data_IF_135665336635
#
_entry.id   IF_135665336635
#
_cell.length_a   1.000
_cell.length_b   1.000
_cell.length_c   1.000
_cell.angle_alpha   90.00
_cell.angle_beta   90.00
_cell.angle_gamma   90.00
#
_symmetry.space_group_name_H-M   'P 1'
#
loop_
_entity.id
_entity.type
_entity.pdbx_description
1 polymer ?
#
# COMPACT_ATOMS: atom_id res chain seq x y z
N UNK A 1 26.90 18.66 -0.44
CA UNK A 1 26.92 19.70 -0.37
C UNK A 1 25.72 20.16 -1.40
N UNK A 2 24.63 20.32 -0.81
CA UNK A 2 23.74 20.49 0.44
C UNK A 2 22.72 19.60 0.45
N UNK A 3 22.81 19.11 1.79
CA UNK A 3 21.43 18.22 2.56
C UNK A 3 20.67 19.16 2.80
N UNK A 4 19.50 19.47 2.27
CA UNK A 4 18.49 19.44 2.73
C UNK A 4 17.73 18.64 2.92
N UNK A 5 17.54 17.72 4.42
CA UNK A 5 16.79 17.23 5.23
C UNK A 5 15.11 17.99 4.94
N UNK A 6 13.85 17.64 4.70
CA UNK A 6 12.91 18.16 4.82
C UNK A 6 12.26 18.97 6.01
N UNK A 7 12.93 20.49 6.04
CA UNK A 7 13.06 21.48 6.81
C UNK A 7 11.51 21.35 6.77
N UNK A 8 10.24 20.84 7.28
CA UNK A 8 8.75 20.65 8.45
C UNK A 8 9.11 19.26 8.64
N UNK A 9 9.47 18.88 9.28
CA UNK A 9 9.16 17.97 10.74
C UNK A 9 7.68 18.87 11.44
N UNK A 10 6.12 18.21 10.84
CA UNK A 10 5.14 18.31 11.57
C UNK A 10 5.61 19.28 12.70
N UNK A 11 5.37 20.21 13.02
CA UNK A 11 5.40 20.42 14.70
C UNK A 11 3.83 19.94 14.77
N UNK A 12 3.90 18.87 15.84
CA UNK A 12 2.86 18.33 16.82
C UNK A 12 2.57 19.29 17.67
N UNK A 13 1.58 20.49 17.37
CA UNK A 13 1.18 21.77 18.18
C UNK A 13 0.70 20.83 19.02
N UNK A 14 0.38 20.89 20.43
CA UNK A 14 -0.37 21.41 21.60
C UNK A 14 -1.90 20.92 21.71
N UNK A 15 -2.24 19.71 20.84
CA UNK A 15 -3.86 18.81 20.91
C UNK A 15 -3.88 17.34 20.36
N UNK A 16 -2.60 16.51 20.73
CA UNK A 16 -2.85 15.25 20.40
C UNK A 16 -2.95 14.49 22.18
N UNK A 17 -3.85 14.54 22.67
CA UNK A 17 -3.58 13.66 23.84
C UNK A 17 -3.84 12.52 23.61
N UNK A 18 -3.23 11.60 23.28
CA UNK A 18 -3.19 10.20 23.71
C UNK A 18 -3.49 9.88 24.91
N UNK A 19 -4.59 9.26 25.73
CA UNK A 19 -4.66 8.79 27.10
C UNK A 19 -3.53 7.96 27.53
N UNK A 20 -2.39 8.00 28.54
CA UNK A 20 -2.18 7.36 28.44
C UNK A 20 -1.91 5.94 30.18
N UNK A 21 -3.11 6.32 30.27
CA UNK A 21 -3.94 5.42 31.00
C UNK A 21 -4.74 4.19 30.21
N UNK A 22 -4.65 4.26 28.90
CA UNK A 22 -5.01 2.69 28.34
C UNK A 22 -4.14 1.72 27.64
N UNK A 23 -4.63 0.41 27.92
CA UNK A 23 -3.19 -0.75 28.01
C UNK A 23 -3.27 -0.71 26.81
N UNK A 24 -1.72 -1.18 26.24
CA UNK A 24 -1.21 -1.24 25.36
C UNK A 24 -1.90 -2.94 25.31
N UNK A 25 -2.09 -2.97 23.54
CA UNK A 25 -2.08 -4.17 23.20
C UNK A 25 -1.04 -5.22 23.74
N UNK A 26 -1.34 -6.46 23.79
CA UNK A 26 -0.13 -7.73 24.46
C UNK A 26 0.40 -7.95 23.08
N UNK A 27 0.43 -7.81 22.27
CA UNK A 27 1.04 -7.88 20.83
C UNK A 27 1.83 -6.63 20.49
N UNK A 28 2.15 -5.32 21.05
CA UNK A 28 1.91 -3.83 20.56
C UNK A 28 3.30 -3.80 19.67
N UNK A 29 4.64 -4.63 19.85
CA UNK A 29 5.97 -4.66 19.51
C UNK A 29 5.53 -5.28 17.76
N UNK A 30 5.06 -6.73 17.77
CA UNK A 30 4.43 -7.07 16.49
C UNK A 30 3.62 -5.95 15.37
N UNK A 31 3.02 -4.98 15.97
CA UNK A 31 1.96 -4.28 15.52
C UNK A 31 2.52 -3.00 14.92
N UNK A 32 3.59 -2.52 15.68
CA UNK A 32 4.89 -1.43 15.43
C UNK A 32 5.51 -2.14 14.17
N UNK A 33 6.15 -3.28 14.33
CA UNK A 33 6.71 -3.38 13.06
C UNK A 33 5.89 -4.21 11.97
N UNK A 34 4.70 -4.32 12.06
CA UNK A 34 3.78 -4.09 11.36
C UNK A 34 3.44 -3.22 10.75
N UNK A 35 3.62 -1.54 11.32
CA UNK A 35 3.17 -0.50 11.00
C UNK A 35 4.78 0.33 9.91
N UNK A 36 5.63 -0.35 10.78
CA UNK A 36 7.01 0.24 9.72
C UNK A 36 7.17 -0.29 8.52
N UNK A 37 6.76 -1.92 8.30
CA UNK A 37 6.83 -2.66 7.38
C UNK A 37 5.89 -1.99 6.14
N UNK A 38 4.76 -1.55 6.57
CA UNK A 38 3.47 -1.12 5.79
C UNK A 38 3.85 0.29 5.40
N UNK A 39 4.68 1.05 6.26
CA UNK A 39 4.86 2.36 5.92
C UNK A 39 6.30 2.44 4.72
N UNK A 40 7.27 1.07 4.55
CA UNK A 40 8.49 0.84 3.96
C UNK A 40 9.70 1.38 4.87
N UNK A 41 9.58 2.17 6.14
CA UNK A 41 10.60 2.87 6.95
C UNK A 41 10.61 1.50 8.20
N UNK A 42 11.81 0.71 8.00
CA UNK A 42 12.68 -0.23 9.08
C UNK A 42 13.04 0.97 9.69
N UNK A 43 13.28 -0.18 10.96
CA UNK A 43 13.64 0.67 12.34
C UNK A 43 15.04 1.78 12.39
N UNK A 44 15.98 1.67 11.80
CA UNK A 44 16.60 2.59 11.07
C UNK A 44 16.95 3.21 11.09
N UNK A 45 15.99 3.89 9.60
CA UNK A 45 15.19 4.78 8.93
C UNK A 45 13.87 5.64 10.05
N UNK A 46 13.47 5.10 10.49
CA UNK A 46 12.43 5.73 11.76
C UNK A 46 12.99 5.99 12.59
N UNK A 47 13.67 5.79 13.19
CA UNK A 47 14.98 6.14 14.59
C UNK A 47 16.16 7.74 13.84
N UNK A 48 15.91 7.17 12.81
CA UNK A 48 17.19 8.40 11.89
C UNK A 48 16.08 9.86 11.29
N UNK A 49 14.80 9.35 11.16
CA UNK A 49 13.67 10.41 10.80
C UNK A 49 12.85 11.35 12.07
N UNK A 50 13.03 10.40 12.89
CA UNK A 50 12.01 11.08 14.47
C UNK A 50 13.22 11.11 15.31
N UNK A 51 14.15 11.47 15.04
CA UNK A 51 15.38 11.03 16.48
C UNK A 51 15.21 10.64 17.54
N UNK A 52 14.47 9.58 17.80
CA UNK A 52 14.06 8.23 18.63
C UNK A 52 16.15 7.40 18.26
N UNK A 53 16.25 7.26 19.58
CA UNK A 53 17.47 6.27 19.64
C UNK A 53 17.00 5.05 19.30
N UNK A 54 17.76 4.27 18.15
CA UNK A 54 17.63 3.18 17.84
C UNK A 54 17.18 2.00 18.44
N UNK A 55 18.16 1.75 19.87
CA UNK A 55 17.89 0.63 20.35
C UNK A 55 16.59 0.65 21.33
N UNK A 56 16.13 1.88 21.94
CA UNK A 56 14.63 1.87 22.12
C UNK A 56 13.53 1.80 20.96
N UNK A 57 13.83 2.29 19.79
CA UNK A 57 13.09 1.80 18.58
C UNK A 57 13.07 -0.01 18.67
N UNK A 58 13.63 -0.49 18.67
CA UNK A 58 14.10 -1.92 18.81
C UNK A 58 13.46 -2.67 20.32
N UNK A 59 14.12 -2.16 21.24
CA UNK A 59 13.27 -2.37 22.41
C UNK A 59 11.72 -2.71 22.47
N UNK A 60 11.20 -1.39 21.67
CA UNK A 60 9.82 -1.20 21.79
C UNK A 60 9.34 -2.67 20.90
N UNK A 61 9.96 -2.59 19.94
CA UNK A 61 9.67 -3.36 18.31
C UNK A 61 9.86 -4.65 19.06
N UNK A 62 10.31 -5.39 20.22
CA UNK A 62 10.57 -6.88 20.46
C UNK A 62 9.51 -6.69 21.81
N UNK A 63 8.95 -6.17 22.43
CA UNK A 63 8.03 -6.30 23.37
C UNK A 63 8.85 -5.91 24.56
N UNK A 64 10.04 -5.38 24.88
CA UNK A 64 11.36 -4.89 26.09
C UNK A 64 10.76 -3.66 26.90
N UNK A 65 10.72 -2.81 26.03
CA UNK A 65 9.93 -1.20 26.88
C UNK A 65 8.49 -1.11 25.68
N UNK A 66 8.02 -0.42 26.58
CA UNK A 66 6.54 0.22 26.39
C UNK A 66 6.25 1.06 25.37
N UNK A 67 6.08 1.65 24.50
CA UNK A 67 5.80 3.23 23.59
C UNK A 67 5.98 3.95 24.96
N UNK A 68 6.77 5.06 24.79
CA UNK A 68 6.32 6.35 25.40
C UNK A 68 5.04 7.03 24.73
N UNK A 69 4.93 7.94 25.46
CA UNK A 69 3.91 9.43 24.99
C UNK A 69 4.70 10.01 23.72
N UNK A 70 5.68 9.90 23.88
CA UNK A 70 6.40 10.75 22.78
C UNK A 70 6.33 10.09 21.55
N UNK A 71 6.82 8.59 21.67
CA UNK A 71 6.92 7.93 20.60
C UNK A 71 5.31 7.23 20.15
N UNK A 72 4.40 7.69 20.42
CA UNK A 72 2.74 7.80 20.60
C UNK A 72 2.68 9.09 19.59
N UNK A 73 3.38 10.33 19.95
CA UNK A 73 2.70 11.52 19.15
C UNK A 73 3.97 11.61 18.23
N UNK A 74 5.06 11.27 17.82
CA UNK A 74 5.54 10.89 16.95
C UNK A 74 4.90 9.98 15.78
N UNK A 75 4.25 9.09 15.99
CA UNK A 75 3.78 8.44 15.03
C UNK A 75 2.36 8.36 14.89
N UNK A 76 1.75 9.64 15.54
CA UNK A 76 0.41 9.93 15.22
C UNK A 76 0.87 11.29 14.03
N UNK A 77 1.88 12.04 14.46
CA UNK A 77 2.36 13.06 13.06
C UNK A 77 2.81 12.37 11.69
N UNK A 78 2.75 11.28 11.50
CA UNK A 78 3.09 10.69 10.27
C UNK A 78 2.59 9.70 9.48
N UNK A 79 1.53 10.27 8.62
CA UNK A 79 0.60 9.68 7.80
C UNK A 79 0.67 8.42 6.94
N UNK A 80 0.41 7.56 6.75
CA UNK A 80 -0.77 7.25 7.54
C UNK A 80 -0.79 6.31 8.59
N UNK A 81 0.06 6.77 9.51
CA UNK A 81 0.28 5.54 10.54
C UNK A 81 -0.83 6.56 11.83
N UNK A 82 -1.15 5.61 12.22
CA UNK A 82 -2.08 5.68 13.59
C UNK A 82 -1.59 5.40 14.89
N UNK A 83 -1.42 6.15 16.08
CA UNK A 83 -0.94 5.27 17.21
C UNK A 83 -1.88 4.85 18.50
N UNK A 84 -3.05 4.91 17.90
CA UNK A 84 -3.86 3.95 18.26
C UNK A 84 -4.10 2.17 18.13
N UNK A 85 -3.06 2.07 17.05
CA UNK A 85 -2.97 0.61 16.42
C UNK A 85 -2.11 -0.02 17.66
N UNK A 86 -1.14 0.91 18.30
CA UNK A 86 -0.92 -0.01 19.87
C UNK A 86 -1.95 -0.27 20.98
N UNK A 87 -2.65 0.26 21.18
CA UNK A 87 -3.47 0.47 22.04
C UNK A 87 -4.95 -0.67 21.69
N UNK A 88 -4.73 -1.74 22.86
CA UNK A 88 -5.60 -2.53 23.01
C UNK A 88 -6.96 -2.25 22.01
N UNK A 89 -7.29 -3.23 20.81
CA UNK A 89 -8.61 -3.13 20.44
C UNK A 89 -9.33 -3.36 21.35
N UNK A 90 -9.64 -3.60 22.71
CA UNK A 90 -10.95 -3.07 23.07
C UNK A 90 -11.20 -1.76 23.34
N UNK A 91 -10.23 -1.23 23.65
CA UNK A 91 -10.32 0.46 23.80
C UNK A 91 -10.32 0.95 23.13
N UNK A 92 -10.10 1.08 21.44
CA UNK A 92 -9.65 1.61 20.17
C UNK A 92 -10.40 2.57 19.92
N UNK A 93 -12.26 1.92 20.45
CA UNK A 93 -13.21 2.82 19.74
C UNK A 93 -13.50 4.21 21.03
N UNK A 94 -12.34 4.34 21.90
CA UNK A 94 -12.31 5.76 22.65
C UNK A 94 -11.71 6.18 21.88
N UNK A 95 -10.80 6.21 21.14
CA UNK A 95 -9.34 7.15 20.33
C UNK A 95 -10.13 7.33 18.80
N UNK A 96 -10.57 8.17 18.67
CA UNK A 96 -10.85 8.21 16.86
C UNK A 96 -9.59 8.51 15.95
N UNK A 97 -10.10 8.12 14.78
CA UNK A 97 -8.71 8.50 13.81
C UNK A 97 -8.76 9.73 13.63
N UNK A 98 -7.86 10.40 13.99
CA UNK A 98 -7.75 11.56 13.12
C UNK A 98 -7.81 12.09 12.01
N UNK A 99 -8.51 13.12 11.26
CA UNK A 99 -8.77 13.74 10.15
C UNK A 99 -8.07 14.26 9.31
N UNK A 100 -6.44 14.15 8.70
CA UNK A 100 -5.44 14.62 8.00
C UNK A 100 -6.53 14.96 6.65
N UNK A 101 -7.27 15.04 6.44
CA UNK A 101 -7.90 15.91 4.66
C UNK A 101 -8.63 17.16 5.18
N UNK A 102 -8.56 17.68 3.76
CA UNK A 102 -9.35 19.11 3.67
C UNK A 102 -10.59 18.08 2.80
N UNK A 103 -11.35 18.12 3.68
CA UNK A 103 -12.92 17.86 3.72
C UNK A 103 -13.03 16.58 2.80
N UNK A 104 -12.35 15.40 3.57
CA UNK A 104 -12.16 13.83 3.00
C UNK A 104 -11.35 13.96 1.63
N UNK A 105 -10.06 14.89 1.10
CA UNK A 105 -9.26 15.04 -0.07
C UNK A 105 -7.74 15.53 0.90
N UNK A 106 -6.55 14.77 0.42
CA UNK A 106 -5.18 15.56 0.93
C UNK A 106 -4.94 14.94 -0.90
N UNK A 107 -4.11 15.65 -0.69
CA UNK A 107 -3.42 15.84 -2.53
C UNK A 107 -1.59 16.01 -1.71
N UNK A 108 -0.46 15.41 -2.68
CA UNK A 108 0.87 15.54 -2.80
C UNK A 108 0.86 15.68 -3.92
N UNK A 109 1.49 17.06 -4.37
CA UNK A 109 2.20 17.31 -5.50
C UNK A 109 3.64 17.17 -5.89
N UNK A 110 3.95 16.68 -6.69
CA UNK A 110 5.18 16.33 -7.00
C UNK A 110 6.52 16.88 -6.56
N UNK A 111 6.79 17.83 -6.66
CA UNK A 111 7.63 18.77 -5.49
C UNK A 111 8.05 18.65 -4.40
N UNK A 112 6.59 18.32 -3.88
CA UNK A 112 7.24 18.15 -2.20
C UNK A 112 6.80 16.58 -1.82
N UNK A 113 6.99 15.77 -3.37
CA UNK A 113 6.64 14.22 -2.58
C UNK A 113 8.24 13.76 -2.06
N UNK A 114 8.11 13.42 -0.74
CA UNK A 114 8.98 12.87 0.17
C UNK A 114 9.58 11.41 -0.72
N UNK A 115 10.81 11.25 -0.80
CA UNK A 115 11.40 9.98 -1.46
C UNK A 115 12.48 9.33 -0.84
N UNK A 116 12.32 8.46 -0.55
CA UNK A 116 13.95 6.92 -0.21
C UNK A 116 14.05 6.35 -0.91
N UNK A 117 15.59 5.75 -0.97
CA UNK A 117 16.37 5.06 -2.23
C UNK A 117 16.35 3.78 -1.41
N UNK A 118 16.07 2.51 -1.73
CA UNK A 118 16.74 1.02 -1.10
C UNK A 118 17.57 0.62 -1.66
N UNK A 119 18.03 -0.13 -1.17
CA UNK A 119 19.27 -0.92 -1.78
C UNK A 119 19.28 -2.53 -1.48
N UNK A 120 19.49 -3.30 -2.51
CA UNK A 120 18.88 -4.68 -2.11
C UNK A 120 20.65 -5.21 -2.68
N UNK A 121 21.34 -6.40 -1.64
CA UNK A 121 22.66 -6.31 -1.77
C UNK A 121 23.55 -5.24 -2.37
N UNK A 122 23.75 -4.17 -1.34
CA UNK A 122 24.51 -3.50 -1.93
C UNK A 122 24.23 -2.53 -3.08
N UNK A 123 23.07 -3.28 -3.86
CA UNK A 123 23.04 -2.31 -5.48
C UNK A 123 21.84 -1.58 -5.67
N UNK A 124 21.93 -0.50 -5.82
CA UNK A 124 20.44 0.77 -6.38
C UNK A 124 19.23 -0.17 -6.39
N UNK A 125 18.42 -0.25 -5.89
CA UNK A 125 16.99 -1.28 -6.50
C UNK A 125 15.88 -0.28 -6.89
N UNK A 126 15.34 0.56 -5.76
CA UNK A 126 14.60 0.81 -6.17
C UNK A 126 14.43 2.54 -5.37
N UNK A 127 13.73 3.59 -6.05
CA UNK A 127 13.21 4.83 -5.26
C UNK A 127 11.97 5.03 -4.99
N UNK A 128 11.68 5.01 -3.65
CA UNK A 128 10.04 5.00 -3.41
C UNK A 128 9.97 6.41 -3.60
N UNK A 129 8.90 6.94 -3.66
CA UNK A 129 8.49 8.73 -3.99
C UNK A 129 6.84 8.24 -2.66
N UNK A 130 7.03 8.83 -1.46
CA UNK A 130 5.74 8.96 -0.96
C UNK A 130 4.75 9.35 -1.68
N UNK A 131 3.76 8.98 -1.52
CA UNK A 131 2.76 9.54 -2.36
C UNK A 131 1.53 10.19 -1.40
N UNK A 132 0.25 10.48 -1.86
CA UNK A 132 -0.79 11.11 -0.68
C UNK A 132 -1.52 9.91 -0.18
N UNK A 133 -1.67 9.67 1.07
CA UNK A 133 -1.65 9.06 2.27
C UNK A 133 -2.95 9.72 3.15
N UNK A 134 -4.00 9.28 3.41
CA UNK A 134 -4.70 8.99 4.72
C UNK A 134 -4.72 8.86 5.97
N UNK A 135 -4.77 9.05 6.92
CA UNK A 135 -5.30 7.99 8.36
C UNK A 135 -6.24 7.40 8.42
N UNK A 136 -7.37 7.61 7.60
CA UNK A 136 -8.32 7.54 8.02
C UNK A 136 -8.83 6.85 6.48
N UNK A 137 -7.99 6.14 5.82
CA UNK A 137 -7.62 5.59 4.33
C UNK A 137 -7.00 4.24 4.81
N UNK A 138 -7.26 2.98 4.34
CA UNK A 138 -6.98 1.74 4.62
C UNK A 138 -5.70 1.41 3.41
N UNK A 139 -5.53 2.43 2.76
CA UNK A 139 -4.30 2.39 1.41
C UNK A 139 -3.45 3.35 1.35
N UNK A 140 -2.18 2.08 0.64
CA UNK A 140 -0.90 3.18 1.43
C UNK A 140 0.06 2.78 -0.10
N UNK A 141 -0.26 3.76 -1.04
CA UNK A 141 0.37 4.07 -2.15
C UNK A 141 1.58 4.42 -2.42
N UNK A 142 2.08 3.98 -3.40
CA UNK A 142 3.76 4.17 -3.51
C UNK A 142 3.91 4.39 -4.50
N UNK A 143 4.57 5.09 -5.34
CA UNK A 143 5.65 5.52 -6.91
C UNK A 143 6.66 4.97 -6.50
N UNK A 144 6.94 3.86 -7.24
CA UNK A 144 8.24 3.00 -7.17
C UNK A 144 9.14 3.44 -8.81
N UNK A 145 10.68 3.45 -8.52
CA UNK A 145 11.19 3.59 -9.76
C UNK A 145 11.98 2.41 -9.41
N UNK A 146 12.03 1.40 -10.41
CA UNK A 146 13.19 0.73 -10.87
C UNK A 146 14.58 1.07 -11.12
N UNK A 147 15.64 0.42 -10.40
CA UNK A 147 16.81 0.75 -11.12
C UNK A 147 17.83 -0.53 -11.72
N UNK A 148 17.45 -1.96 -11.04
CA UNK A 148 17.57 -2.85 -11.87
C UNK A 148 17.85 -3.43 -12.62
N UNK A 149 18.46 -3.76 -13.56
CA UNK A 149 18.00 -4.45 -14.89
C UNK A 149 17.90 -5.93 -14.89
N UNK A 150 17.43 -6.45 -15.74
CA UNK A 150 17.64 -7.80 -15.69
C UNK A 150 16.62 -8.69 -16.68
N UNK A 151 17.21 -9.42 -17.51
CA UNK A 151 16.68 -9.97 -18.84
C UNK A 151 15.42 -10.55 -19.06
N UNK A 152 14.01 -9.86 -19.29
CA UNK A 152 12.81 -10.64 -19.44
C UNK A 152 12.61 -12.52 -19.31
N UNK A 153 13.45 -12.71 -20.25
CA UNK A 153 13.22 -13.85 -20.57
C UNK A 153 14.00 -14.69 -19.82
N UNK A 154 14.61 -14.66 -18.31
CA UNK A 154 15.44 -15.15 -17.44
C UNK A 154 14.56 -15.57 -16.53
N UNK A 155 13.53 -16.13 -15.85
CA UNK A 155 12.96 -16.05 -14.98
C UNK A 155 13.60 -16.23 -13.47
N UNK A 156 14.95 -16.82 -13.51
CA UNK A 156 15.18 -17.06 -12.24
C UNK A 156 15.98 -15.46 -11.50
N UNK A 157 15.38 -14.85 -11.07
CA UNK A 157 16.26 -13.58 -9.98
C UNK A 157 16.70 -13.93 -8.44
N UNK A 158 17.84 -13.36 -8.03
CA UNK A 158 18.13 -14.06 -6.73
C UNK A 158 17.20 -14.04 -6.18
N UNK A 159 17.27 -14.42 -4.87
CA UNK A 159 16.65 -14.62 -3.42
C UNK A 159 16.46 -13.24 -2.96
N UNK A 160 17.67 -12.77 -3.20
CA UNK A 160 18.16 -11.67 -2.16
C UNK A 160 17.55 -10.35 -3.09
N UNK A 161 16.61 -9.82 -3.74
CA UNK A 161 16.36 -9.47 -4.73
C UNK A 161 14.87 -9.61 -4.79
N UNK A 162 13.78 -10.62 -4.18
CA UNK A 162 12.75 -10.59 -4.01
C UNK A 162 12.37 -10.01 -2.28
N UNK A 163 11.33 -9.72 -2.27
CA UNK A 163 10.64 -9.28 -1.05
C UNK A 163 10.13 -10.62 -0.31
N UNK A 164 9.71 -10.92 1.01
CA UNK A 164 9.43 -12.14 1.19
C UNK A 164 7.76 -12.05 1.44
N UNK A 165 7.43 -11.44 0.66
CA UNK A 165 5.94 -10.92 0.67
C UNK A 165 5.37 -10.02 1.94
N UNK A 166 4.37 -9.49 1.64
CA UNK A 166 3.76 -8.56 3.05
C UNK A 166 2.20 -8.44 2.91
N UNK A 167 1.56 -8.33 4.73
CA UNK A 167 0.03 -8.14 4.71
C UNK A 167 -0.68 -7.81 3.51
N UNK A 168 -0.53 -6.50 2.84
CA UNK A 168 -1.16 -5.77 2.37
C UNK A 168 -1.22 -6.26 1.02
N UNK A 169 -3.08 -6.15 0.77
CA UNK A 169 -3.22 -6.59 -0.65
C UNK A 169 -2.13 -5.64 -1.66
N UNK A 170 -2.03 -6.36 -3.13
CA UNK A 170 -1.18 -5.10 -3.77
C UNK A 170 -1.64 -5.22 -4.89
N UNK A 171 -1.97 -4.02 -5.66
CA UNK A 171 -2.60 -3.77 -7.26
C UNK A 171 -1.49 -3.06 -7.71
N UNK A 172 -0.97 -3.16 -8.90
CA UNK A 172 0.06 -2.49 -9.41
C UNK A 172 -0.34 -2.33 -10.93
N UNK A 173 0.55 -1.00 -11.10
CA UNK A 173 -0.04 -0.30 -12.78
C UNK A 173 1.67 -0.07 -13.32
N UNK A 174 1.64 -0.56 -14.56
CA UNK A 174 3.29 -0.07 -15.21
C UNK A 174 3.21 1.49 -15.65
N UNK A 175 4.30 2.04 -15.19
CA UNK A 175 4.90 2.97 -16.24
C UNK A 175 6.00 2.98 -16.75
N UNK A 176 6.08 3.08 -17.92
CA UNK A 176 7.56 2.84 -18.68
C UNK A 176 7.86 0.89 -19.21
N UNK A 177 8.57 0.45 -18.71
CA UNK A 177 9.15 -0.69 -18.80
C UNK A 177 9.64 -1.36 -17.54
N UNK A 178 8.72 -2.55 -17.17
CA UNK A 178 9.13 -3.03 -15.85
C UNK A 178 8.65 -4.57 -15.98
N UNK A 179 9.45 -5.37 -15.68
CA UNK A 179 9.54 -6.41 -15.32
C UNK A 179 8.89 -7.37 -13.95
N UNK A 180 7.39 -7.55 -13.95
CA UNK A 180 7.15 -8.30 -12.75
C UNK A 180 7.48 -9.56 -12.50
N UNK A 181 7.81 -9.70 -11.74
CA UNK A 181 8.67 -11.58 -10.70
C UNK A 181 8.02 -11.44 -9.60
N UNK A 182 7.41 -12.50 -9.63
CA UNK A 182 6.96 -13.21 -8.40
C UNK A 182 7.35 -15.13 -7.97
N UNK A 183 7.05 -15.65 -6.79
CA UNK A 183 7.23 -16.74 -6.44
C UNK A 183 6.09 -17.30 -6.09
N UNK A 184 5.53 -18.79 -7.04
CA UNK A 184 4.40 -19.57 -6.19
C UNK A 184 4.27 -20.48 -4.99
N UNK A 185 3.65 -21.02 -4.81
CA UNK A 185 3.03 -21.47 -3.83
C UNK A 185 3.81 -22.85 -3.30
N UNK A 186 5.00 -22.81 -4.18
CA UNK A 186 5.88 -24.25 -4.09
C UNK A 186 7.38 -23.31 -4.54
N UNK A 187 7.52 -22.13 -4.59
CA UNK A 187 8.76 -21.72 -4.57
C UNK A 187 9.27 -21.37 -5.67
N UNK A 188 8.60 -21.92 -7.43
CA UNK A 188 8.67 -21.62 -8.38
C UNK A 188 8.96 -20.31 -8.78
N UNK A 189 10.15 -19.66 -9.63
CA UNK A 189 10.22 -17.86 -9.70
C UNK A 189 9.64 -17.65 -11.29
N UNK A 190 8.77 -16.59 -11.40
CA UNK A 190 7.80 -16.22 -12.34
C UNK A 190 8.63 -14.83 -12.86
N UNK A 191 8.34 -14.78 -14.35
CA UNK A 191 8.39 -12.98 -14.73
C UNK A 191 7.27 -12.96 -15.87
N UNK A 192 6.97 -12.10 -15.96
CA UNK A 192 6.00 -11.01 -16.69
C UNK A 192 6.53 -9.68 -17.50
N UNK A 193 6.66 -9.33 -18.46
CA UNK A 193 7.47 -8.20 -18.89
C UNK A 193 6.01 -7.13 -19.32
N UNK A 194 6.05 -6.42 -18.73
CA UNK A 194 5.01 -5.29 -18.67
C UNK A 194 5.29 -3.78 -19.48
N UNK A 195 4.38 -3.13 -19.70
CA UNK A 195 4.63 -2.10 -20.37
C UNK A 195 2.87 -0.93 -19.81
N UNK A 196 3.67 0.82 -20.54
CA UNK A 196 2.57 1.88 -19.50
C UNK A 196 1.47 1.38 -19.67
N UNK A 197 0.32 1.19 -18.35
CA UNK A 197 -1.16 0.64 -18.48
C UNK A 197 -1.32 -0.62 -18.12
N UNK A 198 -0.34 -1.54 -18.69
CA UNK A 198 -0.51 -3.14 -17.55
C UNK A 198 -0.31 -3.00 -16.41
N UNK A 199 -1.39 -4.19 -15.66
CA UNK A 199 -1.69 -3.88 -14.00
C UNK A 199 -1.70 -5.74 -13.84
N UNK A 200 -1.14 -5.45 -12.55
CA UNK A 200 -1.61 -6.69 -12.05
C UNK A 200 -1.78 -6.64 -10.67
N UNK A 201 -2.66 -7.69 -9.81
CA UNK A 201 -2.69 -7.90 -8.43
C UNK A 201 -1.82 -8.94 -8.06
N UNK A 202 -1.56 -8.83 -6.90
CA UNK A 202 -1.20 -9.99 -6.34
C UNK A 202 -1.48 -10.59 -4.99
N UNK A 203 -1.59 -11.92 -4.52
CA UNK A 203 -1.95 -12.58 -3.22
C UNK A 203 -1.17 -12.09 -1.98
N UNK A 204 -1.73 -11.76 -0.89
CA UNK A 204 -0.90 -11.25 -0.15
C UNK A 204 0.00 -12.23 0.48
N UNK A 205 1.00 -12.06 0.66
CA UNK A 205 2.54 -12.55 1.52
C UNK A 205 2.74 -13.79 0.06
N UNK A 206 2.61 -13.42 -1.28
CA UNK A 206 3.31 -13.95 -1.86
C UNK A 206 4.87 -13.14 -2.17
N UNK A 207 5.65 -13.96 -2.93
CA UNK A 207 7.16 -13.09 -2.56
C UNK A 207 7.00 -12.62 -4.07
N UNK A 208 7.80 -11.05 -4.45
CA UNK A 208 7.94 -10.60 -5.66
C UNK A 208 8.89 -9.64 -5.35
N UNK A 209 9.63 -8.75 -6.97
CA UNK A 209 10.24 -8.33 -6.98
C UNK A 209 9.43 -7.22 -8.51
N UNK A 210 10.42 -6.56 -8.49
CA UNK A 210 10.45 -5.15 -9.69
C UNK A 210 11.99 -4.74 -10.42
N UNK A 211 11.57 -5.14 -11.71
CA UNK A 211 13.08 -4.64 -12.44
C UNK A 211 12.67 -4.26 -13.68
N UNK A 212 13.52 -3.77 -14.32
CA UNK A 212 13.56 -3.24 -15.46
C UNK A 212 14.49 -3.75 -16.48
N UNK A 213 14.19 -4.25 -17.52
CA UNK A 213 14.57 -4.85 -19.00
C UNK A 213 16.33 -4.19 -19.19
N UNK A 214 17.85 -4.58 -19.93
CA UNK A 214 18.35 -3.63 -19.70
C UNK A 214 18.08 -2.53 -20.86
N UNK A 215 18.93 -1.49 -20.28
CA UNK A 215 18.74 -0.10 -21.09
C UNK A 215 17.47 0.46 -20.90
N UNK A 216 16.05 0.06 -20.20
CA UNK A 216 15.02 0.90 -20.28
C UNK A 216 14.80 1.74 -19.05
N UNK A 217 13.82 2.64 -19.06
CA UNK A 217 13.50 2.70 -17.79
C UNK A 217 11.58 2.24 -17.50
N UNK A 218 11.45 2.54 -15.89
CA UNK A 218 10.17 1.86 -15.20
C UNK A 218 9.89 2.61 -14.21
N UNK A 219 8.96 2.42 -13.95
CA UNK A 219 8.28 3.12 -12.88
C UNK A 219 6.81 1.90 -12.33
N UNK A 220 6.61 1.94 -11.16
CA UNK A 220 5.45 0.80 -10.65
C UNK A 220 4.57 2.06 -9.96
N UNK A 221 3.40 2.67 -10.22
CA UNK A 221 1.92 2.99 -8.98
C UNK A 221 1.87 1.70 -8.17
N UNK A 222 1.84 1.43 -7.45
CA UNK A 222 1.92 0.27 -5.95
C UNK A 222 0.74 0.60 -5.00
N UNK A 223 -0.32 0.62 -5.01
CA UNK A 223 -1.71 0.85 -3.89
C UNK A 223 -1.10 -0.60 -3.26
N UNK A 224 -0.89 -0.88 -2.49
CA UNK A 224 -1.36 -1.61 -1.22
C UNK A 224 -2.41 -1.32 -0.12
N UNK A 225 -3.44 -2.14 0.20
CA UNK A 225 -4.20 -1.79 0.69
C UNK A 225 -4.17 -2.88 2.20
N UNK A 226 -4.68 -2.32 3.42
CA UNK A 226 -4.87 -3.36 4.51
C UNK A 226 -5.90 -4.52 4.53
N UNK A 227 -7.09 -4.68 3.92
CA UNK A 227 -8.15 -5.61 3.52
C UNK A 227 -9.18 -5.72 4.20
N UNK A 228 -10.20 -6.18 4.74
CA UNK A 228 -10.94 -6.13 6.03
C UNK A 228 -10.17 -7.16 6.70
N UNK A 229 -8.92 -7.88 6.75
CA UNK A 229 -8.32 -8.34 8.13
C UNK A 229 -7.99 -7.50 9.06
N UNK A 230 -8.23 -6.22 8.56
CA UNK A 230 -7.77 -4.72 9.65
C UNK A 230 -8.68 -4.27 10.85
N UNK A 231 -10.23 -4.88 10.36
CA UNK A 231 -11.06 -4.79 10.93
C UNK A 231 -11.06 -4.45 12.35
N UNK A 232 -11.50 -3.40 13.46
CA UNK A 232 -11.05 -3.33 14.79
C UNK A 232 -11.74 -5.05 15.42
N UNK A 233 -12.89 -5.18 15.16
CA UNK A 233 -13.77 -6.02 15.48
C UNK A 233 -13.12 -7.79 15.42
N UNK A 234 -12.60 -7.35 14.06
CA UNK A 234 -11.56 -9.45 13.66
C UNK A 234 -10.32 -8.97 14.24
N UNK A 235 -9.84 -8.11 14.26
CA UNK A 235 -8.41 -8.13 15.09
C UNK A 235 -8.53 -8.11 16.76
N UNK A 236 -9.49 -8.13 16.82
CA UNK A 236 -10.41 -7.97 18.46
C UNK A 236 -10.05 -9.71 18.94
N UNK A 237 -11.27 -10.81 17.86
CA UNK A 237 -10.99 -11.88 17.68
C UNK A 237 -9.77 -12.25 17.90
N UNK A 238 -9.26 -12.13 16.97
CA UNK A 238 -7.93 -12.55 16.51
C UNK A 238 -7.10 -12.43 17.63
N UNK A 239 -6.71 -11.80 18.10
CA UNK A 239 -5.85 -11.22 19.17
C UNK A 239 -5.85 -11.64 21.07
N UNK A 240 -7.38 -12.41 20.96
CA UNK A 240 -7.96 -12.81 21.77
C UNK A 240 -7.07 -14.60 21.72
N UNK A 241 -6.96 -15.06 20.98
CA UNK A 241 -6.29 -16.43 20.72
C UNK A 241 -4.82 -16.38 21.11
N UNK A 242 -4.35 -17.30 21.78
CA UNK A 242 -2.47 -17.56 21.41
C UNK A 242 -3.22 -18.44 19.89
N UNK A 243 -1.29 -18.22 19.44
CA UNK A 243 -1.29 -18.70 18.04
C UNK A 243 -1.87 -20.22 17.92
N UNK A 244 -1.45 -20.80 19.17
CA UNK A 244 -2.04 -22.04 19.37
C UNK A 244 -3.47 -22.25 18.54
N UNK A 245 -4.15 -21.64 19.64
CA UNK A 245 -5.00 -21.52 19.23
C UNK A 245 -6.11 -21.04 17.82
N UNK A 246 -5.47 -19.92 17.50
CA UNK A 246 -5.76 -19.29 15.75
C UNK A 246 -5.57 -20.21 15.09
N UNK A 247 -4.42 -20.94 14.58
CA UNK A 247 -4.41 -21.64 13.82
C UNK A 247 -5.48 -23.06 14.36
N UNK A 248 -5.56 -23.50 15.08
CA UNK A 248 -6.47 -24.57 15.20
C UNK A 248 -8.01 -24.05 14.91
N UNK A 249 -8.05 -22.75 15.11
CA UNK A 249 -9.59 -22.42 14.81
C UNK A 249 -9.33 -21.96 13.53
N UNK A 250 -8.22 -21.30 12.88
CA UNK A 250 -8.47 -21.20 11.08
C UNK A 250 -8.80 -22.16 10.80
N UNK A 251 -8.21 -23.72 10.81
CA UNK A 251 -7.67 -24.80 10.03
C UNK A 251 -9.51 -25.20 10.35
N UNK A 252 -10.54 -25.02 11.25
CA UNK A 252 -11.86 -24.87 11.25
C UNK A 252 -12.70 -24.42 10.57
N UNK A 253 -12.34 -23.08 10.45
CA UNK A 253 -13.19 -21.86 10.13
C UNK A 253 -13.13 -21.79 8.66
N UNK A 254 -12.15 -22.04 8.19
CA UNK A 254 -11.14 -21.16 6.68
C UNK A 254 -12.32 -21.90 5.73
N UNK A 255 -12.85 -20.89 4.93
CA UNK A 255 -13.78 -21.61 3.72
C UNK A 255 -12.85 -22.54 3.25
N UNK A 256 -13.48 -23.69 2.64
CA UNK A 256 -12.57 -24.57 1.10
C UNK A 256 -13.02 -23.67 0.00
N UNK A 257 -11.69 -23.50 -0.60
CA UNK A 257 -11.89 -22.66 -1.67
C UNK A 257 -11.06 -23.67 -3.08
N UNK A 258 -12.40 -24.41 -3.39
CA UNK A 258 -12.52 -24.96 -4.34
C UNK A 258 -12.89 -24.08 -5.74
N UNK A 259 -12.24 -24.45 -6.93
CA UNK A 259 -13.18 -24.26 -8.42
C UNK A 259 -11.85 -23.85 -8.89
N UNK A 260 -12.22 -23.78 -10.58
CA UNK A 260 -11.36 -22.80 -11.76
C UNK A 260 -11.16 -21.94 -12.08
N UNK A 261 -11.67 -21.00 -11.49
CA UNK A 261 -11.43 -19.52 -11.49
C UNK A 261 -11.39 -18.62 -9.78
N UNK A 262 -10.27 -19.17 -9.35
CA UNK A 262 -9.60 -17.96 -8.75
C UNK A 262 -8.61 -17.51 -9.39
N UNK A 263 -8.94 -15.79 -9.64
CA UNK A 263 -8.44 -15.12 -10.68
C UNK A 263 -6.88 -15.11 -10.54
N UNK A 264 -6.19 -16.09 -9.32
CA UNK A 264 -4.69 -15.68 -8.54
C UNK A 264 -4.10 -17.63 -9.06
N UNK A 265 -5.26 -18.77 -9.46
CA UNK A 265 -4.82 -19.50 -9.58
C UNK A 265 -4.21 -19.89 -10.68
N UNK A 266 -4.22 -19.16 -12.30
CA UNK A 266 -3.42 -19.70 -13.38
C UNK A 266 -2.10 -19.12 -13.30
N UNK A 267 -1.70 -17.97 -12.26
CA UNK A 267 -0.16 -17.76 -12.02
C UNK A 267 0.39 -17.92 -10.77
N UNK A 268 -0.34 -18.73 -9.71
CA UNK A 268 0.27 -19.54 -8.44
C UNK A 268 0.40 -17.99 -7.37
N UNK A 269 -0.73 -17.46 -7.50
CA UNK A 269 -1.03 -16.03 -6.51
C UNK A 269 -0.78 -14.96 -7.21
N UNK A 270 0.10 -14.88 -8.47
CA UNK A 270 -0.74 -13.61 -9.00
C UNK A 270 -1.89 -13.17 -10.48
N UNK A 271 -2.35 -12.32 -10.29
CA UNK A 271 -2.91 -12.26 -11.51
C UNK A 271 -2.72 -11.01 -12.60
N UNK A 272 -2.66 -10.96 -13.86
CA UNK A 272 -2.05 -9.90 -14.84
C UNK A 272 -2.83 -9.48 -16.04
N UNK A 273 -3.27 -7.93 -16.39
CA UNK A 273 -3.84 -7.47 -17.22
C UNK A 273 -3.26 -7.17 -18.47
N UNK A 274 -2.94 -7.18 -19.65
CA UNK A 274 -2.43 -6.13 -20.40
C UNK A 274 -3.38 -5.12 -20.62
N UNK A 275 -2.31 -3.88 -20.81
CA UNK A 275 -3.51 -2.33 -21.11
C UNK A 275 -3.94 -2.67 -22.64
N UNK A 276 -4.00 -3.55 -23.55
CA UNK A 276 -4.70 -3.70 -24.51
C UNK A 276 -6.25 -4.45 -24.80
N UNK A 277 -6.16 -5.58 -23.37
CA UNK A 277 -7.43 -6.26 -23.28
C UNK A 277 -8.32 -5.33 -21.94
N UNK A 278 -8.12 -4.39 -21.58
CA UNK A 278 -8.63 -3.45 -20.51
C UNK A 278 -10.17 -3.09 -21.25
N UNK A 279 -11.37 -3.23 -20.62
CA UNK A 279 -12.75 -2.86 -20.96
C UNK A 279 -12.74 -1.29 -21.17
N UNK A 280 -13.10 -0.73 -22.06
CA UNK A 280 -13.24 1.14 -22.22
C UNK A 280 -14.80 1.40 -21.84
N UNK A 281 -15.43 2.15 -20.75
CA UNK A 281 -16.78 2.77 -20.97
C UNK A 281 -16.25 4.28 -21.31
N UNK A 282 -17.15 4.25 -22.47
CA UNK A 282 -16.86 5.69 -23.20
C UNK A 282 -18.22 6.67 -22.53
N UNK A 283 -17.58 7.47 -21.44
CA UNK A 283 -18.09 8.66 -21.15
C UNK A 283 -18.09 10.19 -22.18
N UNK A 284 -19.00 10.98 -21.78
CA UNK A 284 -19.24 12.27 -22.46
C UNK A 284 -17.74 12.87 -21.50
N UNK A 285 -17.92 12.68 -20.35
CA UNK A 285 -16.87 13.58 -19.47
C UNK A 285 -15.73 13.05 -19.57
N UNK A 286 -15.76 11.76 -19.41
CA UNK A 286 -14.72 10.60 -19.05
C UNK A 286 -14.74 9.75 -19.89
N UNK A 287 -13.27 9.18 -20.53
CA UNK A 287 -13.46 8.44 -21.34
C UNK A 287 -12.50 7.20 -19.65
N UNK A 288 -13.16 5.88 -19.50
CA UNK A 288 -12.42 4.93 -18.36
C UNK A 288 -12.12 3.96 -19.34
N UNK A 289 -10.53 3.46 -18.74
CA UNK A 289 -10.33 2.69 -19.18
C UNK A 289 -9.81 1.22 -17.64
N UNK A 290 -10.41 -0.08 -17.80
CA UNK A 290 -10.26 -1.08 -16.56
C UNK A 290 -9.09 -1.42 -16.68
N UNK A 291 -8.12 -1.08 -16.20
CA UNK A 291 -6.93 -1.84 -16.23
C UNK A 291 -7.05 -3.04 -14.93
N UNK A 292 -7.66 -3.05 -14.18
CA UNK A 292 -7.56 -4.16 -13.34
C UNK A 292 -9.23 -4.08 -12.29
N UNK A 293 -9.94 -5.05 -12.51
CA UNK A 293 -11.07 -5.51 -11.32
C UNK A 293 -10.82 -6.81 -11.84
N UNK A 294 -12.04 -7.52 -11.11
CA UNK A 294 -12.42 -8.86 -10.72
C UNK A 294 -11.94 -9.98 -10.50
N UNK A 295 -11.03 -9.18 -8.96
CA UNK A 295 -10.12 -9.54 -8.06
C UNK A 295 -10.88 -10.78 -7.32
N UNK A 296 -10.68 -12.14 -7.64
CA UNK A 296 -11.35 -13.29 -6.49
C UNK A 296 -10.92 -12.64 -4.84
N UNK A 297 -12.43 -12.56 -4.29
CA UNK A 297 -12.06 -11.91 -2.84
C UNK A 297 -11.54 -10.31 -2.63
N UNK A 298 -11.86 -9.93 -3.51
CA UNK A 298 -11.18 -8.26 -3.42
C UNK A 298 -11.93 -7.54 -4.19
N UNK A 299 -13.40 -7.69 -4.58
CA UNK A 299 -13.68 -7.12 -5.40
C UNK A 299 -13.74 -5.86 -5.95
N UNK A 300 -14.24 -5.09 -4.80
CA UNK A 300 -13.43 -3.06 -4.53
C UNK A 300 -12.37 -2.66 -4.72
N UNK A 301 -11.22 -3.95 -5.11
CA UNK A 301 -10.04 -3.48 -5.31
C UNK A 301 -9.79 -3.59 -6.54
N UNK A 302 -9.59 -2.38 -7.63
CA UNK A 302 -9.93 -2.03 -9.05
C UNK A 302 -9.08 -0.95 -9.24
N UNK A 303 -8.63 -0.93 -10.37
CA UNK A 303 -7.82 0.61 -11.28
C UNK A 303 -8.25 0.62 -11.95
N UNK A 304 -8.27 2.39 -12.42
CA UNK A 304 -8.89 2.75 -13.85
C UNK A 304 -8.02 3.81 -14.38
N UNK A 305 -7.37 3.80 -15.67
CA UNK A 305 -7.17 5.34 -16.13
C UNK A 305 -8.00 6.14 -16.48
N UNK A 306 -8.49 7.58 -16.45
CA UNK A 306 -9.10 8.40 -16.73
C UNK A 306 -8.98 8.88 -17.65
N UNK A 307 -9.10 9.20 -18.74
CA UNK A 307 -8.97 10.15 -20.09
C UNK A 307 -10.49 11.72 -19.72
N UNK A 308 -9.91 12.17 -19.14
CA UNK A 308 -10.49 13.77 -18.70
C UNK A 308 -10.73 14.12 -19.94
N UNK A 309 -12.38 14.74 -20.47
CA UNK A 309 -12.48 15.27 -21.45
C UNK A 309 -13.31 16.70 -21.64
N UNK A 310 -14.18 16.87 -20.36
CA UNK A 310 -14.70 17.72 -19.91
C UNK A 310 -14.20 18.88 -19.07
N UNK A 311 -13.81 20.22 -19.65
CA UNK A 311 -13.62 21.49 -19.49
C UNK A 311 -14.34 21.82 -18.70
N UNK A 312 -15.94 21.93 -18.65
CA UNK A 312 -17.32 22.84 -18.37
C UNK A 312 -17.78 22.31 -17.60
N UNK A 313 -18.60 22.82 -16.74
CA UNK A 313 -19.84 22.80 -15.43
C UNK A 313 -18.89 21.96 -13.83
N UNK A 314 -19.83 23.20 -13.06
CA UNK A 314 -19.18 23.00 -11.59
C UNK A 314 -19.94 21.77 -10.56
N UNK A 315 -20.63 21.23 -11.51
CA UNK A 315 -20.62 19.77 -10.58
C UNK A 315 -19.79 19.06 -10.44
N UNK A 316 -20.38 17.90 -9.16
CA UNK A 316 -19.09 17.02 -8.46
C UNK A 316 -19.93 16.03 -9.00
N UNK A 317 -19.73 15.74 -10.17
CA UNK A 317 -20.08 13.88 -10.67
C UNK A 317 -19.69 12.80 -10.30
N UNK A 318 -18.89 12.54 -9.44
CA UNK A 318 -18.28 11.20 -9.24
C UNK A 318 -18.38 11.20 -7.81
N UNK A 319 -19.10 9.70 -6.86
CA UNK A 319 -19.29 9.87 -5.75
C UNK A 319 -19.35 8.15 -5.36
N UNK A 320 -18.54 8.20 -4.66
CA UNK A 320 -18.17 6.15 -4.83
C UNK A 320 -17.93 5.70 -3.28
N UNK A 321 -18.66 4.90 -3.16
CA UNK A 321 -18.73 4.28 -1.83
C UNK A 321 -17.29 3.16 -1.74
N UNK A 322 -15.82 3.92 -1.88
CA UNK A 322 -14.83 3.74 -1.91
C UNK A 322 -13.39 4.33 -1.89
N UNK A 323 -12.43 4.67 -1.21
CA UNK A 323 -11.37 4.86 -0.60
C UNK A 323 -10.88 5.16 -2.24
N UNK A 324 -10.14 6.44 -2.72
CA UNK A 324 -9.54 6.38 -4.15
C UNK A 324 -8.29 7.17 -3.87
N UNK A 325 -7.34 6.34 -4.66
CA UNK A 325 -5.95 7.18 -4.75
C UNK A 325 -5.91 7.26 -6.09
N UNK A 326 -5.19 8.26 -6.74
CA UNK A 326 -4.87 8.72 -7.53
C UNK A 326 -3.60 9.55 -8.44
N UNK A 327 -3.31 9.36 -9.71
CA UNK A 327 -2.25 9.75 -10.11
C UNK A 327 -1.80 10.32 -10.96
N UNK A 328 -1.68 11.91 -11.59
CA UNK A 328 -1.41 12.25 -12.65
C UNK A 328 -0.46 11.91 -13.59
N UNK A 329 -0.53 11.08 -14.48
CA UNK A 329 0.62 9.86 -15.41
C UNK A 329 0.83 11.04 -16.83
N UNK A 330 -0.51 11.93 -16.87
CA UNK A 330 -0.80 12.53 -17.93
C UNK A 330 0.48 13.82 -17.89
N UNK A 331 0.50 14.51 -19.35
CA UNK A 331 1.83 14.86 -19.83
C UNK A 331 0.88 17.04 -18.79
N UNK A 332 -0.48 16.52 -19.09
CA UNK A 332 -1.65 17.91 -18.94
C UNK A 332 -1.72 17.96 -17.68
N UNK A 333 -2.09 18.69 -16.56
CA UNK A 333 -2.44 19.00 -15.45
C UNK A 333 -4.04 18.35 -15.75
N UNK A 334 -4.90 18.33 -14.15
CA UNK A 334 -5.92 17.65 -14.20
C UNK A 334 -6.55 18.53 -12.73
N UNK A 335 -7.63 19.16 -13.08
CA UNK A 335 -8.19 20.10 -11.96
C UNK A 335 -9.55 19.08 -11.23
N UNK A 336 -8.76 18.66 -10.20
CA UNK A 336 -9.67 18.15 -9.03
C UNK A 336 -10.75 19.16 -8.45
N UNK A 337 -11.59 19.09 -8.17
CA UNK A 337 -13.03 19.63 -7.48
C UNK A 337 -13.46 18.73 -6.51
N UNK A 338 -14.12 19.20 -5.61
CA UNK A 338 -14.77 18.55 -4.34
C UNK A 338 -15.24 19.67 -3.43
N UNK A 339 -15.99 19.25 -3.26
CA UNK A 339 -16.89 20.81 -1.82
C UNK A 339 -16.84 21.93 -2.42
N UNK A 340 -16.49 22.85 -1.35
CA UNK A 340 -16.31 24.39 -2.08
C UNK A 340 -14.80 24.85 -2.57
N UNK A 341 -14.24 23.25 -2.67
CA UNK A 341 -11.99 23.36 -2.82
C UNK A 341 -12.21 23.10 -4.53
N UNK A 342 -11.38 23.94 -4.92
CA UNK A 342 -10.43 23.07 -6.57
C UNK A 342 -8.56 22.89 -6.71
N UNK A 343 -8.42 22.33 -7.02
CA UNK A 343 -6.89 22.62 -7.11
C UNK A 343 -6.57 21.56 -8.13
N UNK A 344 -5.31 22.47 -9.55
CA UNK A 344 -4.68 22.02 -10.16
C UNK A 344 -4.18 21.21 -9.69
N UNK A 345 -3.56 19.31 -10.65
CA UNK A 345 -2.45 18.44 -10.22
C UNK A 345 -1.92 18.45 -11.44
N UNK A 346 -0.56 18.82 -11.16
CA UNK A 346 0.44 18.66 -12.33
C UNK A 346 0.95 17.02 -12.42
N UNK A 347 1.89 16.68 -13.96
CA UNK A 347 1.76 15.82 -13.85
C UNK A 347 2.57 15.31 -12.49
N UNK A 348 2.77 13.88 -12.32
CA UNK A 348 3.45 13.60 -11.22
C UNK A 348 2.70 13.84 -9.68
N UNK A 349 1.73 14.66 -9.56
CA UNK A 349 0.68 14.68 -8.36
C UNK A 349 -0.10 13.83 -7.98
N UNK A 350 -0.12 13.34 -6.89
CA UNK A 350 -0.98 12.32 -6.36
C UNK A 350 -2.28 12.78 -5.33
N UNK A 351 -3.01 12.21 -5.13
CA UNK A 351 -4.21 12.61 -4.24
C UNK A 351 -4.95 11.39 -3.87
N UNK A 352 -5.16 11.20 -2.43
CA UNK A 352 -6.54 10.46 -1.86
C UNK A 352 -7.95 11.39 -1.21
N UNK A 353 -8.76 10.32 -1.61
CA UNK A 353 -10.27 10.66 -1.46
C UNK A 353 -10.66 9.59 -0.66
N UNK A 354 -11.55 10.27 0.64
CA UNK A 354 -12.07 9.61 1.47
C UNK A 354 -13.40 8.89 0.49
N UNK A 355 -14.29 7.76 1.39
CA UNK A 355 -15.56 7.30 0.71
C UNK A 355 -16.76 8.41 0.74
N UNK A 356 -17.25 8.20 -0.35
CA UNK A 356 -18.36 9.35 -0.80
C UNK A 356 -18.38 10.57 -0.57
N UNK A 357 -17.11 11.18 -0.23
CA UNK A 357 -16.97 12.59 -1.34
C UNK A 357 -16.91 12.72 -2.55
N UNK A 358 -18.06 13.88 -2.86
CA UNK A 358 -18.57 13.96 -4.00
C UNK A 358 -17.36 14.82 -4.64
N UNK A 359 -16.92 14.78 -5.71
CA UNK A 359 -15.55 15.34 -6.59
C UNK A 359 -15.74 15.26 -7.92
N UNK A 360 -15.04 15.90 -8.92
CA UNK A 360 -15.39 15.62 -10.14
C UNK A 360 -13.32 16.18 -10.88
N UNK A 361 -13.05 15.49 -11.88
CA UNK A 361 -12.20 15.90 -12.48
C UNK A 361 -12.38 16.62 -14.00
N UNK A 362 -11.72 18.03 -13.97
CA UNK A 362 -12.08 18.86 -15.25
C UNK A 362 -10.41 18.73 -16.17
N UNK A 363 -10.68 18.94 -17.33
CA UNK A 363 -9.24 19.17 -18.09
C UNK A 363 -9.08 20.69 -17.62
N UNK A 364 -7.48 21.11 -17.61
CA UNK A 364 -7.75 22.49 -18.23
C UNK A 364 -7.12 22.88 -19.13
N UNK A 365 -6.83 22.08 -20.07
CA UNK A 365 -6.78 22.23 -21.80
C UNK A 365 -7.49 21.93 -22.48
N UNK A 366 -8.51 22.29 -23.40
CA UNK A 366 -9.05 21.94 -24.12
C UNK A 366 -9.60 20.95 -25.28
N UNK A 367 -7.66 21.05 -25.71
CA UNK A 367 -7.13 20.30 -27.06
C UNK A 367 -6.14 19.28 -26.57
N UNK A 368 -5.89 19.66 -25.56
CA UNK A 368 -4.71 18.31 -24.67
C UNK A 368 -5.39 17.44 -23.64
N UNK A 369 -5.84 15.95 -23.92
CA UNK A 369 -6.35 15.11 -22.90
C UNK A 369 -5.39 15.09 -21.55
N UNK A 370 -5.90 15.70 -20.26
CA UNK A 370 -5.29 14.85 -18.95
C UNK A 370 -5.33 13.46 -18.68
N UNK A 371 -4.78 12.72 -18.21
CA UNK A 371 -4.76 11.21 -18.02
C UNK A 371 -4.40 11.02 -16.43
N UNK A 372 -5.41 10.34 -15.69
CA UNK A 372 -4.66 9.83 -14.51
C UNK A 372 -5.26 8.77 -14.82
N UNK A 373 -4.64 7.61 -13.25
CA UNK A 373 -4.75 6.30 -12.88
C UNK A 373 -5.30 6.79 -11.18
N UNK A 374 -6.76 5.95 -11.35
CA UNK A 374 -7.53 6.44 -10.06
C UNK A 374 -7.51 4.50 -9.59
N UNK A 375 -7.14 4.53 -8.11
CA UNK A 375 -7.66 3.19 -8.14
C UNK A 375 -8.24 3.29 -7.03
N UNK A 376 -9.25 2.44 -6.76
CA UNK A 376 -10.28 2.18 -5.45
C UNK A 376 -10.22 1.07 -4.85
N UNK A 377 -10.42 1.32 -3.72
CA UNK A 377 -10.75 0.31 -2.73
C UNK A 377 -11.61 0.32 -1.45
N UNK A 378 -12.43 -0.81 -1.05
CA UNK A 378 -13.45 -0.96 -0.23
C UNK A 378 -13.57 -2.28 0.81
N UNK A 379 -12.57 -2.32 1.54
CA UNK A 379 -12.33 -3.54 2.20
C UNK A 379 -13.00 -3.58 3.30
N UNK A 380 -14.09 -2.24 3.81
CA UNK A 380 -15.18 -2.52 5.01
C UNK A 380 -16.21 -3.55 4.48
N UNK A 381 -16.60 -3.61 3.84
CA UNK A 381 -17.76 -4.52 3.45
C UNK A 381 -17.52 -5.92 2.38
N UNK A 382 -16.17 -6.02 2.83
CA UNK A 382 -15.46 -7.21 2.29
C UNK A 382 -15.23 -8.29 3.53
N UNK A 383 -15.24 -9.64 3.54
CA UNK A 383 -15.18 -10.86 4.13
C UNK A 383 -13.36 -11.32 4.76
N UNK A 384 -13.18 -11.03 5.56
CA UNK A 384 -12.02 -11.38 5.74
C UNK A 384 -11.34 -12.85 5.97
N UNK A 385 -12.68 -14.15 6.38
CA UNK A 385 -12.08 -15.35 6.04
C UNK A 385 -11.95 -15.76 5.01
N UNK A 386 -12.47 -15.17 3.52
CA UNK A 386 -12.16 -15.13 2.51
C UNK A 386 -10.54 -14.73 2.00
N UNK A 387 -10.46 -13.82 2.94
CA UNK A 387 -9.06 -13.17 2.74
C UNK A 387 -7.92 -14.36 3.21
N UNK A 388 -8.37 -14.66 3.94
CA UNK A 388 -7.22 -15.32 4.81
C UNK A 388 -7.47 -16.99 4.31
N UNK A 389 -8.74 -17.25 3.43
CA UNK A 389 -8.30 -18.79 2.67
C UNK A 389 -7.53 -18.11 1.79
N UNK A 390 -7.38 -17.30 0.78
CA UNK A 390 -6.41 -16.85 -0.19
C UNK A 390 -5.20 -17.20 0.10
N UNK A 391 -4.75 -16.03 1.31
CA UNK A 391 -3.86 -16.18 1.71
C UNK A 391 -3.02 -17.62 2.28
N UNK A 392 -4.07 -18.77 2.63
CA UNK A 392 -3.57 -20.05 2.89
C UNK A 392 -3.51 -20.83 1.95
N UNK A 393 -4.29 -20.68 0.88
CA UNK A 393 -3.99 -21.22 -0.62
C UNK A 393 -2.61 -20.80 -1.57
N UNK A 394 -1.99 -19.34 -1.48
CA UNK A 394 -0.75 -19.65 -1.83
C UNK A 394 0.51 -19.02 -1.00
N UNK A 395 0.63 -19.30 0.65
CA UNK A 395 1.79 -19.10 0.91
C UNK A 395 1.54 -20.01 2.40
N UNK A 396 2.52 -20.39 2.23
CA UNK A 396 2.83 -21.51 3.63
C UNK A 396 2.19 -21.13 4.90
N UNK A 397 3.10 -19.96 5.33
CA UNK A 397 3.25 -19.51 6.52
C UNK A 397 2.42 -18.36 6.23
N UNK A 398 1.81 -17.75 5.26
CA UNK A 398 0.75 -16.55 5.67
C UNK A 398 -0.16 -16.38 6.59
N UNK A 399 -1.13 -18.06 6.39
CA UNK A 399 -1.95 -17.69 7.82
C UNK A 399 -1.25 -17.36 9.60
N UNK A 400 -0.34 -17.66 9.38
CA UNK A 400 0.07 -17.60 11.05
C UNK A 400 0.60 -15.90 11.13
N UNK A 401 1.18 -15.44 9.76
CA UNK A 401 1.62 -13.98 9.67
C UNK A 401 0.48 -13.32 9.67
N UNK A 402 -0.30 -13.14 9.36
CA UNK A 402 -1.76 -12.52 9.79
C UNK A 402 -1.46 -12.27 11.26
N UNK A 403 -1.36 -13.49 11.69
CA UNK A 403 -1.44 -13.24 13.63
C UNK A 403 -0.52 -12.80 13.92
N UNK A 404 0.13 -12.99 13.75
CA UNK A 404 2.10 -12.39 14.57
C UNK A 404 2.97 -12.13 13.32
N UNK A 405 3.03 -10.76 12.57
CA UNK A 405 4.63 -10.37 11.95
C UNK A 405 5.72 -10.45 12.85
N UNK A 406 6.93 -11.53 12.51
CA UNK A 406 8.22 -11.43 13.23
C UNK A 406 9.25 -10.82 12.40
N UNK A 407 8.93 -10.24 11.47
CA UNK A 407 10.20 -9.83 10.55
C UNK A 407 9.97 -8.49 9.92
N UNK A 408 11.16 -8.33 8.65
CA UNK A 408 10.83 -7.46 7.80
C UNK A 408 10.36 -7.72 6.47
N UNK A 409 9.65 -6.88 6.10
CA UNK A 409 9.04 -7.58 4.55
C UNK A 409 10.21 -7.76 3.66
N UNK A 410 11.12 -7.48 3.89
CA UNK A 410 12.41 -8.02 2.83
C UNK A 410 13.61 -8.41 3.64
N UNK A 411 14.37 -9.72 2.86
CA UNK A 411 15.62 -10.08 3.29
C UNK A 411 16.48 -9.07 3.65
N UNK A 412 17.13 -8.69 4.42
CA UNK A 412 18.30 -7.93 4.66
C UNK A 412 19.48 -8.80 4.21
N UNK A 413 20.31 -8.75 3.15
CA UNK A 413 21.28 -8.99 2.62
C UNK A 413 22.38 -9.15 3.08
N UNK A 414 22.49 -8.65 4.71
CA UNK A 414 23.56 -9.03 5.72
C UNK A 414 23.24 -10.02 5.70
N UNK A 415 23.79 -11.33 5.90
CA UNK A 415 24.03 -12.33 6.25
C UNK A 415 24.88 -12.33 7.31
N UNK A 416 23.90 -11.95 8.55
CA UNK A 416 24.97 -12.44 9.51
C UNK A 416 25.76 -13.99 9.57
N UNK A 417 27.37 -13.02 9.60
CA UNK A 417 28.22 -13.94 9.60
C UNK A 417 27.91 -14.91 11.29
N UNK A 418 26.77 -15.77 11.09
CA UNK A 418 27.22 -16.89 12.10
C UNK A 418 28.49 -16.87 11.98
N UNK A 419 28.62 -16.66 13.43
CA UNK A 419 30.22 -17.04 14.25
C UNK A 419 29.83 -18.60 14.36
N UNK A 420 30.61 -19.32 13.43
CA UNK A 420 30.51 -20.60 13.88
C UNK A 420 31.47 -21.05 15.10
#
# INVERSE_FOLDING_TARGET
VISHAPKEGIKVKDSIQIPGSLPYDKNYGSIFQTMLNRAKTPAPEFAKLTGHDLKYVNDVIQGRKYPSPELLVTIEGISPLNARELIDSRYRHKIPIFDDSTDGVVICSKSHTPRSTKKRNNILYYTYYHTATQKKSPTIPELIVEHYEHNPEDPNLEDAFFNVGHRERQLTVAIGHVNYHWKDQNGEPHIIPATTGDANAISPYTWHSFSVPPGKEGSILAITDMGPIRKDDFQTVLRSMSIKRYMKFMKKTLPDIKGEEVSFDKLGGFMFRKYGDAEIIDGQKYLQKILMDGITFQPNLKAIEYTVRSKEGDELDITKNAYRWGYVHGKVPVLLRWGTHEQELEPGSSFSIQKNVSHSFRSVDKDLKSKLVVMESNPDIENPLLEIALINRFTKDGVRRVHTEEGLWYQDGRKEETKN
#
